data_IF_329537046782
#
_entry.id   IF_329537046782
#
_cell.length_a   1.000
_cell.length_b   1.000
_cell.length_c   1.000
_cell.angle_alpha   90.00
_cell.angle_beta   90.00
_cell.angle_gamma   90.00
#
_symmetry.space_group_name_H-M   'P 1'
#
loop_
_entity.id
_entity.type
_entity.pdbx_description
1 polymer ?
#
# COMPACT_ATOMS: atom_id res chain seq x y z
N UNK A 1 -7.70 -0.95 -1.28
CA UNK A 1 -6.80 -1.13 -0.94
C UNK A 1 -6.14 0.45 -2.46
N UNK A 2 -6.90 0.27 -3.33
CA UNK A 2 -7.54 1.21 -3.98
C UNK A 2 -9.03 2.23 -4.16
N UNK A 3 -9.01 3.54 -3.68
CA UNK A 3 -10.48 3.91 -3.61
C UNK A 3 -11.43 3.40 -4.27
N UNK A 4 -12.77 2.91 -4.22
CA UNK A 4 -13.54 2.56 -5.04
C UNK A 4 -14.34 2.98 -5.86
N UNK A 5 -14.03 4.65 -5.42
CA UNK A 5 -15.09 5.91 -6.11
C UNK A 5 -14.01 6.44 -7.24
N UNK A 6 -14.95 7.10 -7.75
CA UNK A 6 -14.45 8.29 -9.38
C UNK A 6 -13.75 9.06 -8.58
N UNK A 7 -12.86 9.45 -9.33
CA UNK A 7 -11.82 10.88 -8.93
C UNK A 7 -12.73 11.89 -9.72
N UNK A 8 -13.17 12.85 -9.13
CA UNK A 8 -13.54 14.15 -9.88
C UNK A 8 -12.53 14.70 -10.14
N UNK A 9 -12.10 15.57 -11.36
CA UNK A 9 -10.70 16.42 -11.95
C UNK A 9 -11.06 17.94 -12.32
N UNK A 10 -10.49 19.18 -11.75
CA UNK A 10 -11.08 20.00 -12.18
C UNK A 10 -10.61 20.52 -13.50
N UNK A 11 -11.12 20.70 -14.64
CA UNK A 11 -10.35 20.94 -16.00
C UNK A 11 -9.53 22.36 -15.89
N UNK A 12 -9.87 23.39 -15.44
CA UNK A 12 -9.99 24.53 -15.47
C UNK A 12 -8.30 24.53 -14.71
N UNK A 13 -8.05 24.30 -13.66
CA UNK A 13 -7.09 23.73 -12.78
C UNK A 13 -6.29 22.63 -13.69
N UNK A 14 -5.97 22.11 -13.84
CA UNK A 14 -5.27 20.82 -14.62
C UNK A 14 -4.95 21.41 -16.04
N UNK A 15 -5.46 22.20 -17.18
CA UNK A 15 -5.25 23.11 -17.87
C UNK A 15 -4.32 23.87 -17.28
N UNK A 16 -4.65 25.14 -16.64
CA UNK A 16 -3.69 26.31 -16.21
C UNK A 16 -2.54 25.75 -15.52
N UNK A 17 -2.72 25.19 -14.64
CA UNK A 17 -1.43 24.48 -13.51
C UNK A 17 -0.86 23.32 -14.83
N UNK A 18 -1.26 22.94 -15.78
CA UNK A 18 -0.40 22.12 -16.01
C UNK A 18 -0.10 20.74 -15.58
N UNK A 19 -0.86 20.39 -14.97
CA UNK A 19 -1.34 18.84 -14.11
C UNK A 19 -1.32 18.03 -14.72
N UNK A 20 -0.01 16.92 -14.24
CA UNK A 20 -0.56 15.45 -15.40
C UNK A 20 -0.87 14.54 -14.44
N UNK A 21 -1.87 13.85 -14.76
CA UNK A 21 -2.39 12.36 -13.93
C UNK A 21 -1.64 11.29 -14.70
N UNK A 22 -1.32 10.89 -13.54
CA UNK A 22 -0.44 9.21 -14.35
C UNK A 22 -1.22 7.95 -13.30
N UNK A 23 -1.48 6.90 -13.74
CA UNK A 23 -2.11 5.69 -13.12
C UNK A 23 -0.78 5.15 -13.02
N UNK A 24 -0.50 4.45 -12.05
CA UNK A 24 0.67 3.01 -11.79
C UNK A 24 0.24 2.32 -10.62
N UNK A 25 0.63 0.79 -11.00
CA UNK A 25 -0.06 -0.36 -10.32
C UNK A 25 1.26 -1.16 -10.50
N UNK A 26 1.87 -1.28 -8.99
CA UNK A 26 3.30 -2.12 -9.23
C UNK A 26 3.83 -1.98 -9.86
N UNK A 27 5.56 -2.37 -9.88
CA UNK A 27 6.75 -2.38 -10.69
C UNK A 27 6.84 -3.54 -11.22
N UNK A 28 7.96 -3.38 -12.42
CA UNK A 28 8.72 -4.60 -12.66
C UNK A 28 9.15 -5.55 -11.79
N UNK A 29 10.06 -6.23 -11.77
CA UNK A 29 10.94 -7.34 -11.27
C UNK A 29 12.17 -6.55 -10.60
N UNK A 30 12.65 -5.48 -11.81
CA UNK A 30 14.23 -4.59 -11.57
C UNK A 30 13.64 -3.70 -10.23
N UNK A 31 12.34 -2.79 -10.65
CA UNK A 31 12.03 -1.95 -9.92
C UNK A 31 11.90 -2.94 -8.28
N UNK A 32 11.15 -3.90 -8.11
CA UNK A 32 11.10 -4.44 -6.97
C UNK A 32 12.49 -4.76 -6.23
N UNK A 33 13.44 -5.27 -6.60
CA UNK A 33 14.85 -5.22 -6.44
C UNK A 33 15.68 -3.86 -5.83
N UNK A 34 15.22 -2.79 -6.82
CA UNK A 34 15.79 -1.53 -6.23
C UNK A 34 15.03 -1.32 -5.07
N UNK A 35 13.32 -1.11 -4.90
CA UNK A 35 13.04 -0.92 -3.45
C UNK A 35 13.17 -1.95 -2.28
N UNK A 36 13.81 -3.24 -2.77
CA UNK A 36 14.39 -4.30 -1.59
C UNK A 36 15.38 -3.42 -1.19
N UNK A 37 16.52 -2.99 -2.36
CA UNK A 37 17.47 -2.45 -1.89
C UNK A 37 17.62 -1.12 -1.02
N UNK A 38 16.83 -0.47 -1.18
CA UNK A 38 16.18 0.75 -0.24
C UNK A 38 16.01 0.56 0.97
N UNK A 39 15.21 -0.65 1.06
CA UNK A 39 14.55 -1.36 2.61
C UNK A 39 16.16 -2.06 3.13
N UNK A 40 16.63 -2.57 2.48
CA UNK A 40 18.17 -2.92 3.17
C UNK A 40 19.17 -2.25 4.00
N UNK A 41 19.11 -1.00 2.85
CA UNK A 41 19.62 0.18 3.21
C UNK A 41 18.64 0.71 4.42
N UNK A 42 17.96 0.47 5.13
CA UNK A 42 17.10 1.17 6.32
C UNK A 42 16.36 2.51 5.81
N UNK A 43 16.53 2.93 4.77
CA UNK A 43 15.53 3.99 4.37
C UNK A 43 13.91 3.95 4.03
N UNK A 44 13.89 2.92 3.96
CA UNK A 44 12.36 2.77 3.89
C UNK A 44 12.21 1.51 5.05
N UNK A 45 11.66 1.75 6.34
CA UNK A 45 11.22 0.54 7.54
C UNK A 45 9.35 1.21 7.10
N UNK A 46 8.80 -0.68 6.85
CA UNK A 46 7.38 -0.82 6.67
C UNK A 46 6.94 -0.96 7.83
N UNK A 47 5.84 -0.36 8.40
CA UNK A 47 4.86 -0.54 9.93
C UNK A 47 3.98 -2.08 9.41
N UNK A 48 4.66 -2.94 9.93
CA UNK A 48 4.07 -4.07 10.24
C UNK A 48 4.02 -4.74 11.52
N UNK A 49 2.88 -5.45 11.77
CA UNK A 49 2.33 -6.25 12.91
C UNK A 49 2.53 -7.87 12.51
N UNK A 50 3.30 -8.49 13.65
CA UNK A 50 3.02 -10.00 12.82
C UNK A 50 1.78 -10.66 13.59
N UNK A 51 1.31 -11.79 12.88
CA UNK A 51 -0.18 -12.12 13.63
C UNK A 51 0.07 -13.77 13.38
N UNK A 52 -0.24 -14.60 14.50
CA UNK A 52 -0.59 -16.56 13.77
C UNK A 52 -2.00 -16.34 12.45
N UNK A 53 -1.36 -17.29 12.17
CA UNK A 53 -2.75 -17.62 10.95
C UNK A 53 -4.40 -17.71 11.86
N UNK A 54 -4.21 -18.43 12.95
CA UNK A 54 -5.40 -18.91 14.16
C UNK A 54 -6.46 -17.70 14.18
N UNK A 55 -5.46 -16.21 13.70
CA UNK A 55 -6.40 -14.64 13.83
C UNK A 55 -6.89 -14.12 12.31
N UNK A 56 -6.62 -15.02 11.19
CA UNK A 56 -7.15 -14.52 10.09
C UNK A 56 -8.27 -14.02 9.82
N UNK A 57 -9.31 -14.68 10.71
CA UNK A 57 -10.88 -14.44 10.43
C UNK A 57 -10.94 -12.85 11.24
N UNK A 58 -10.23 -12.33 12.10
CA UNK A 58 -10.24 -11.53 12.87
C UNK A 58 -9.66 -9.89 12.46
N UNK A 59 -8.22 -10.19 11.58
CA UNK A 59 -7.72 -9.54 10.90
C UNK A 59 -8.38 -9.08 9.49
N UNK A 60 -9.54 -10.15 9.11
CA UNK A 60 -10.33 -9.85 7.61
C UNK A 60 -11.70 -8.47 8.31
N UNK A 61 -12.07 -8.67 9.45
CA UNK A 61 -12.87 -7.66 10.12
C UNK A 61 -12.19 -6.60 10.51
N UNK A 62 -11.02 -6.41 11.12
CA UNK A 62 -10.63 -5.41 11.64
C UNK A 62 -10.10 -4.24 10.31
N UNK A 63 -9.40 -5.10 8.97
CA UNK A 63 -9.61 -4.67 7.78
C UNK A 63 -10.25 -4.10 7.20
N UNK A 64 -11.78 -4.60 7.40
CA UNK A 64 -13.02 -4.07 6.40
C UNK A 64 -13.64 -2.40 7.64
N UNK A 65 -12.91 -2.49 8.95
CA UNK A 65 -13.66 -1.69 9.90
C UNK A 65 -12.54 -0.54 9.68
N UNK A 66 -11.15 -1.08 9.00
CA UNK A 66 -10.52 0.00 8.90
C UNK A 66 -9.44 0.51 10.04
N UNK A 67 -9.62 -0.42 10.90
CA UNK A 67 -8.51 -0.20 12.10
C UNK A 67 -7.00 -0.97 11.62
N UNK A 68 -6.63 -1.38 10.79
CA UNK A 68 -5.27 -1.63 10.75
C UNK A 68 -4.22 -0.04 10.14
N UNK A 69 -3.27 0.14 10.55
CA UNK A 69 -2.28 0.70 10.40
C UNK A 69 -1.24 0.42 10.01
N UNK A 70 -1.18 0.48 8.56
CA UNK A 70 -0.03 -0.60 8.41
C UNK A 70 -0.72 -1.66 7.10
N UNK A 71 0.25 -2.95 7.28
CA UNK A 71 0.20 -4.26 7.25
C UNK A 71 -0.07 -5.07 7.95
N UNK A 72 -0.60 -6.17 8.51
CA UNK A 72 -0.94 -7.64 8.89
C UNK A 72 -0.25 -8.36 8.69
N UNK A 73 0.85 -9.16 9.19
CA UNK A 73 1.67 -10.14 8.25
C UNK A 73 1.53 -11.41 9.06
N UNK A 74 1.02 -12.15 8.50
CA UNK A 74 1.04 -13.68 9.01
C UNK A 74 2.66 -14.11 9.21
N UNK A 75 2.70 -14.70 10.54
CA UNK A 75 3.93 -15.91 10.81
C UNK A 75 3.23 -16.89 10.64
N UNK A 76 4.35 -17.67 9.81
CA UNK A 76 3.83 -19.35 9.67
C UNK A 76 4.81 -19.89 10.22
N UNK A 77 6.02 -19.43 11.52
CA UNK A 77 7.36 -20.04 11.95
C UNK A 77 6.80 -20.48 13.29
N UNK A 78 5.78 -20.20 13.54
CA UNK A 78 4.85 -21.01 15.14
C UNK A 78 3.64 -21.88 14.14
#
# INVERSE_FOLDING_TARGET
GLPPESMSLDIPRLVLDGIEVVGSLVGTRQDLTEAFQFAAEGKVVPKVALRPLADINTIFTEMEEGKIRGRMVIDFRR
#
